data_IF_867367670555
#
_entry.id   IF_867367670555
#
_cell.length_a   1.000
_cell.length_b   1.000
_cell.length_c   1.000
_cell.angle_alpha   90.00
_cell.angle_beta   90.00
_cell.angle_gamma   90.00
#
_symmetry.space_group_name_H-M   'P 1'
#
loop_
_entity.id
_entity.type
_entity.pdbx_description
1 polymer ?
#
# COMPACT_ATOMS: atom_id res chain seq x y z
N UNK A 1 1.56 -34.42 4.38
CA UNK A 1 1.39 -32.95 3.92
C UNK A 1 0.46 -32.56 3.27
N UNK A 2 -0.64 -31.86 3.67
CA UNK A 2 -1.52 -31.24 2.39
C UNK A 2 -1.37 -30.32 1.78
N UNK A 3 -1.55 -30.81 0.12
CA UNK A 3 -1.12 -29.46 -0.62
C UNK A 3 -1.78 -28.71 -0.50
N UNK A 4 -0.77 -27.57 0.09
CA UNK A 4 -1.64 -26.18 -0.12
C UNK A 4 -2.60 -25.64 -1.07
N UNK A 5 -4.07 -25.61 -1.44
CA UNK A 5 -5.04 -25.13 -2.44
C UNK A 5 -4.24 -24.04 -2.93
N UNK A 6 -4.14 -23.97 -4.06
CA UNK A 6 -3.59 -22.51 -4.72
C UNK A 6 -5.11 -22.53 -5.59
N UNK A 7 -5.40 -21.13 -5.49
CA UNK A 7 -6.70 -21.12 -6.56
C UNK A 7 -6.18 -21.50 -8.15
N UNK A 8 -6.97 -21.36 -8.66
CA UNK A 8 -6.76 -21.68 -10.66
C UNK A 8 -6.52 -20.18 -11.11
N UNK A 9 -7.10 -18.90 -10.50
CA UNK A 9 -6.61 -18.15 -11.56
C UNK A 9 -4.54 -17.36 -11.03
N UNK A 10 -4.69 -18.18 -10.10
CA UNK A 10 -3.16 -18.17 -9.88
C UNK A 10 -2.09 -19.05 -10.84
N UNK A 11 -2.41 -20.13 -11.27
CA UNK A 11 -2.23 -21.27 -11.95
C UNK A 11 -1.85 -20.86 -13.02
N UNK A 12 -3.12 -20.54 -13.87
CA UNK A 12 -3.51 -19.56 -15.22
C UNK A 12 -2.23 -18.44 -15.11
N UNK A 13 -2.34 -17.47 -14.56
CA UNK A 13 -1.00 -16.83 -14.42
C UNK A 13 0.28 -16.61 -14.64
N UNK A 14 0.60 -17.56 -14.14
CA UNK A 14 1.54 -18.34 -14.50
C UNK A 14 1.61 -18.95 -15.21
N UNK A 15 1.13 -20.15 -15.91
CA UNK A 15 1.35 -20.66 -17.50
C UNK A 15 0.65 -19.78 -18.40
N UNK A 16 0.54 -18.81 -18.06
CA UNK A 16 0.23 -17.57 -19.52
C UNK A 16 1.34 -16.52 -19.01
N UNK A 17 2.56 -16.71 -18.29
CA UNK A 17 3.72 -15.97 -17.95
C UNK A 17 3.10 -14.33 -17.54
N UNK A 18 1.41 -14.22 -17.21
CA UNK A 18 1.23 -13.25 -16.81
C UNK A 18 2.09 -12.73 -15.15
N UNK A 19 1.51 -11.20 -15.03
CA UNK A 19 2.43 -10.91 -13.72
C UNK A 19 0.87 -10.55 -12.69
N UNK A 20 1.28 -11.39 -11.46
CA UNK A 20 -0.62 -11.03 -10.46
C UNK A 20 0.49 -9.77 -10.09
N UNK A 21 -0.45 -8.50 -9.79
CA UNK A 21 0.30 -7.64 -8.72
C UNK A 21 -0.96 -7.49 -8.30
N UNK A 22 -0.91 -7.38 -6.55
CA UNK A 22 -1.77 -6.75 -5.77
C UNK A 22 -1.65 -5.62 -4.97
N UNK A 23 -2.72 -5.12 -5.52
CA UNK A 23 -2.20 -3.19 -5.10
C UNK A 23 -3.75 -2.88 -3.82
N UNK A 24 -3.14 -1.85 -3.24
CA UNK A 24 -4.23 -1.27 -1.94
C UNK A 24 -3.84 -0.06 -1.45
N UNK A 25 -4.66 0.83 -0.64
CA UNK A 25 -4.65 2.12 -0.06
C UNK A 25 -4.55 2.00 1.33
N UNK A 26 -3.37 2.43 1.69
CA UNK A 26 -2.97 2.84 2.49
C UNK A 26 -3.06 4.17 3.33
N UNK A 27 -3.85 4.53 4.90
CA UNK A 27 -3.47 5.97 5.19
C UNK A 27 -2.79 5.87 6.53
N UNK A 28 -1.58 6.70 6.25
CA UNK A 28 -0.36 6.60 7.51
C UNK A 28 -0.76 8.02 8.30
N UNK A 29 -1.55 7.43 9.50
CA UNK A 29 -1.51 8.89 10.56
C UNK A 29 0.10 8.94 10.92
N UNK A 30 0.15 10.32 11.02
CA UNK A 30 1.25 11.12 11.13
C UNK A 30 0.77 11.72 12.74
N UNK A 31 0.15 11.52 13.78
CA UNK A 31 -0.31 11.46 15.01
C UNK A 31 0.81 10.59 15.32
N UNK A 32 1.59 10.95 16.45
CA UNK A 32 2.58 10.17 17.14
C UNK A 32 1.62 8.90 17.99
N UNK A 33 2.29 7.78 17.74
CA UNK A 33 1.67 6.99 19.23
C UNK A 33 2.24 7.03 20.94
N UNK A 34 1.04 7.36 21.61
CA UNK A 34 1.95 7.95 22.77
C UNK A 34 1.86 6.32 23.60
N UNK A 35 3.41 6.00 23.63
CA UNK A 35 4.08 4.29 23.74
C UNK A 35 4.09 4.66 25.80
N UNK A 36 4.64 5.59 25.71
CA UNK A 36 4.98 5.78 27.69
C UNK A 36 5.50 7.76 28.04
N UNK A 37 4.79 8.02 29.10
CA UNK A 37 5.33 8.96 29.98
C UNK A 37 5.72 8.88 31.91
N UNK A 38 6.21 9.50 32.18
CA UNK A 38 6.33 9.88 33.27
C UNK A 38 5.71 10.98 34.14
N UNK A 39 4.95 10.83 35.35
CA UNK A 39 4.42 12.01 36.14
C UNK A 39 5.29 11.46 37.74
N UNK A 40 4.82 12.77 38.27
CA UNK A 40 4.91 12.53 39.96
C UNK A 40 3.75 11.63 40.35
N UNK A 41 4.42 10.80 41.61
CA UNK A 41 2.63 10.20 42.51
C UNK A 41 1.66 11.31 42.30
N UNK A 42 0.69 10.92 42.39
CA UNK A 42 -0.69 11.54 42.42
C UNK A 42 -0.47 12.61 41.38
N UNK A 43 -0.02 12.49 39.98
CA UNK A 43 -0.23 13.62 39.36
C UNK A 43 -0.68 12.92 37.98
N UNK A 44 -1.35 13.13 37.33
CA UNK A 44 -2.09 13.22 36.46
C UNK A 44 -1.11 13.77 34.84
N UNK A 45 -0.78 13.14 34.33
CA UNK A 45 0.00 13.85 32.82
C UNK A 45 -0.52 14.53 32.14
N UNK A 46 -0.70 15.75 31.81
CA UNK A 46 -1.02 16.05 30.69
C UNK A 46 -0.57 15.92 29.26
N UNK A 47 -0.65 14.90 28.41
CA UNK A 47 -0.64 14.96 27.33
C UNK A 47 -0.54 15.49 26.33
N UNK A 48 -0.32 16.76 25.70
CA UNK A 48 -0.53 17.72 24.49
C UNK A 48 -0.71 17.11 23.29
N UNK A 49 -1.35 16.60 22.74
CA UNK A 49 -1.63 16.14 21.27
C UNK A 49 -2.74 17.18 20.65
N UNK A 50 -2.01 17.95 19.63
CA UNK A 50 -2.50 18.62 18.64
C UNK A 50 -3.39 17.78 17.91
N UNK A 51 -4.85 18.38 18.03
CA UNK A 51 -5.68 17.47 16.74
C UNK A 51 -5.71 17.49 15.90
N UNK A 52 -4.82 17.29 15.65
CA UNK A 52 -4.76 17.34 13.76
C UNK A 52 -4.66 15.82 13.36
N UNK A 53 -5.72 15.69 12.33
CA UNK A 53 -5.30 14.55 11.56
C UNK A 53 -5.41 14.62 10.37
N UNK A 54 -3.60 14.42 10.61
CA UNK A 54 -3.16 14.66 8.86
C UNK A 54 -2.66 13.08 8.80
N UNK A 55 -2.67 12.78 7.91
CA UNK A 55 -2.72 11.52 7.41
C UNK A 55 -1.95 11.37 6.01
N UNK A 56 -0.85 11.17 5.64
CA UNK A 56 -0.57 10.43 4.21
C UNK A 56 -1.12 9.65 3.68
N UNK A 57 -1.89 9.66 2.39
CA UNK A 57 -2.08 8.69 1.71
C UNK A 57 -1.59 7.89 0.75
N UNK A 58 -1.16 7.14 0.25
CA UNK A 58 -0.54 5.97 -0.13
C UNK A 58 -1.31 4.74 -0.89
N UNK A 59 -0.94 4.76 -2.28
CA UNK A 59 -1.30 3.83 -3.14
C UNK A 59 -0.14 3.04 -2.91
N UNK A 60 -0.09 1.46 -3.25
CA UNK A 60 0.81 0.69 -3.18
C UNK A 60 0.52 -0.49 -4.47
N UNK A 61 1.46 -0.87 -4.70
CA UNK A 61 1.31 -2.30 -5.91
C UNK A 61 2.74 -3.38 -6.01
N UNK A 62 2.05 -4.56 -5.73
CA UNK A 62 3.20 -5.48 -4.99
C UNK A 62 3.36 -6.41 -6.27
N UNK A 63 4.53 -7.20 -6.73
CA UNK A 63 4.16 -8.64 -7.81
C UNK A 63 4.17 -9.62 -7.32
N UNK A 64 3.62 -10.79 -7.15
CA UNK A 64 3.43 -11.52 -6.15
C UNK A 64 4.47 -12.40 -6.19
N UNK A 65 5.18 -12.76 -7.52
CA UNK A 65 6.52 -13.56 -7.89
C UNK A 65 7.95 -12.79 -7.56
N UNK A 66 7.57 -11.66 -7.64
CA UNK A 66 9.29 -11.06 -8.11
C UNK A 66 9.02 -10.14 -6.77
N UNK A 67 8.83 -9.78 -5.93
CA UNK A 67 8.49 -8.51 -5.23
C UNK A 67 8.40 -7.41 -5.47
N UNK A 68 8.86 -6.96 -7.00
CA UNK A 68 8.87 -5.29 -6.99
C UNK A 68 7.97 -5.11 -6.72
N UNK A 69 7.85 -3.37 -6.66
CA UNK A 69 6.95 -2.47 -5.87
C UNK A 69 6.74 -1.32 -5.96
N UNK A 70 5.68 -1.05 -6.42
CA UNK A 70 5.26 0.62 -6.68
C UNK A 70 4.71 1.22 -5.78
N UNK A 71 4.82 2.49 -5.42
CA UNK A 71 3.92 3.11 -3.98
C UNK A 71 3.89 4.55 -5.25
N UNK A 72 2.52 5.50 -4.88
CA UNK A 72 2.85 6.34 -4.57
C UNK A 72 1.87 7.39 -3.70
N UNK A 73 2.70 8.39 -3.42
CA UNK A 73 2.53 9.23 -2.19
C UNK A 73 1.47 10.65 -3.14
N UNK A 74 0.41 10.77 -2.48
CA UNK A 74 -0.41 11.68 -2.79
C UNK A 74 -0.58 12.66 -1.42
N UNK A 75 -0.73 13.92 -1.49
CA UNK A 75 -1.25 14.82 -0.56
C UNK A 75 -2.70 15.37 -0.60
N UNK A 76 -3.02 14.86 -1.68
CA UNK A 76 -4.65 14.93 -1.81
C UNK A 76 -5.48 13.51 -1.29
N UNK A 77 -6.70 13.69 -1.28
CA UNK A 77 -7.74 13.00 -0.63
C UNK A 77 -7.51 11.70 -2.23
N UNK A 78 -7.93 10.75 -1.64
CA UNK A 78 -8.60 9.46 -2.78
C UNK A 78 -9.65 9.88 -3.24
N UNK A 79 -9.82 9.85 -4.44
CA UNK A 79 -10.80 9.95 -5.54
C UNK A 79 -10.76 9.16 -6.77
N UNK A 80 -11.75 8.76 -7.52
CA UNK A 80 -11.91 7.86 -8.04
C UNK A 80 -10.58 8.30 -9.54
N UNK A 81 -10.24 9.52 -10.21
CA UNK A 81 -9.32 9.97 -10.61
C UNK A 81 -7.84 9.43 -10.48
N UNK A 82 -7.58 9.76 -9.07
CA UNK A 82 -6.24 9.51 -8.63
C UNK A 82 -5.85 7.92 -8.86
N UNK A 83 -7.15 7.29 -8.56
CA UNK A 83 -7.11 5.31 -8.74
C UNK A 83 -6.98 5.34 -9.92
N UNK A 84 -7.62 5.55 -11.03
CA UNK A 84 -7.04 5.87 -12.87
C UNK A 84 -5.62 6.22 -13.02
N UNK A 85 -5.16 7.20 -12.55
CA UNK A 85 -4.06 7.54 -12.86
C UNK A 85 -2.93 6.55 -11.86
N UNK A 86 -3.19 5.73 -10.90
CA UNK A 86 -2.37 4.67 -10.15
C UNK A 86 -2.32 3.81 -11.13
N UNK A 87 -3.40 3.30 -11.53
CA UNK A 87 -3.41 2.01 -12.40
C UNK A 87 -2.72 1.81 -13.63
N UNK A 88 -2.74 3.54 -14.11
CA UNK A 88 -2.16 3.63 -15.46
C UNK A 88 -0.39 3.41 -15.68
N UNK A 89 -0.07 4.22 -14.11
CA UNK A 89 1.27 4.16 -13.66
C UNK A 89 1.83 2.64 -13.15
N UNK A 90 0.89 1.72 -12.62
CA UNK A 90 1.11 0.57 -12.26
C UNK A 90 1.09 -0.63 -13.36
N UNK A 91 0.73 -0.02 -14.43
CA UNK A 91 0.24 -1.24 -16.00
C UNK A 91 1.57 -0.83 -16.31
N UNK A 92 2.29 0.68 -16.86
CA UNK A 92 3.21 0.94 -17.07
C UNK A 92 4.61 0.73 -16.80
N UNK A 93 4.78 0.49 -15.28
CA UNK A 93 5.62 0.16 -14.56
C UNK A 93 5.54 -1.87 -14.27
N UNK A 94 4.79 -2.16 -14.70
CA UNK A 94 4.84 -3.80 -14.40
C UNK A 94 4.61 -4.46 -15.93
N UNK A 95 4.14 -3.74 -16.83
CA UNK A 95 3.59 -4.00 -18.60
C UNK A 95 4.73 -3.15 -19.66
N UNK A 96 6.01 -3.35 -19.41
CA UNK A 96 6.77 -2.81 -20.90
C UNK A 96 6.24 -3.93 -22.04
N UNK A 97 5.68 -3.02 -22.81
CA UNK A 97 5.37 -3.42 -24.13
C UNK A 97 6.50 -3.83 -25.10
N UNK A 98 6.80 -5.07 -25.53
CA UNK A 98 7.46 -5.53 -25.90
C UNK A 98 7.54 -4.65 -27.37
N UNK A 99 7.72 -3.10 -27.56
CA UNK A 99 7.06 -3.05 -29.66
C UNK A 99 8.33 -4.49 -30.38
N UNK A 100 7.39 -5.80 -30.67
CA UNK A 100 7.98 -6.27 -31.74
C UNK A 100 8.04 -5.26 -32.78
N UNK A 101 9.56 -4.85 -33.27
CA UNK A 101 10.06 -4.71 -34.43
C UNK A 101 10.41 -5.42 -35.00
#
# INVERSE_FOLDING_TARGET
MDTLHVPELKKNAKEGGAIIVYGDEASLQQSPTFHQTWAPVNVQPKVLSKRQRNSQKIFGGIALYSGKFLYKHKEENFHAETYIEFLEELQKHYYKRALLC
#
